data_IF_824552829556
#
_entry.id   IF_824552829556
#
_cell.length_a   1.000
_cell.length_b   1.000
_cell.length_c   1.000
_cell.angle_alpha   90.00
_cell.angle_beta   90.00
_cell.angle_gamma   90.00
#
_symmetry.space_group_name_H-M   'P 1'
#
loop_
_entity.id
_entity.type
_entity.pdbx_description
1 polymer ?
#
# COMPACT_ATOMS: atom_id res chain seq x y z
N UNK A 1 -1.29 23.85 -6.55
CA UNK A 1 -0.13 22.89 -7.36
C UNK A 1 0.76 22.28 -6.92
N UNK A 2 0.93 22.14 -5.42
CA UNK A 2 1.66 20.83 -4.71
C UNK A 2 1.12 19.94 -4.50
N UNK A 3 -0.41 19.90 -4.01
CA UNK A 3 -1.47 18.91 -3.73
C UNK A 3 -1.81 18.03 -4.63
N UNK A 4 -2.16 18.65 -6.02
CA UNK A 4 -1.94 17.93 -7.22
C UNK A 4 -0.70 17.27 -8.22
N UNK A 5 0.39 17.25 -7.56
CA UNK A 5 1.62 16.65 -8.23
C UNK A 5 1.46 15.32 -6.72
N UNK A 6 1.46 15.41 -6.08
CA UNK A 6 1.29 14.14 -4.78
C UNK A 6 0.34 13.38 -5.18
N UNK A 7 -1.17 13.98 -5.58
CA UNK A 7 -2.61 13.09 -6.01
C UNK A 7 -2.04 12.81 -7.74
N UNK A 8 -1.11 13.15 -8.43
CA UNK A 8 -0.63 12.44 -9.64
C UNK A 8 0.64 11.18 -9.30
N UNK A 9 1.26 11.36 -8.45
CA UNK A 9 1.92 10.10 -7.98
C UNK A 9 1.54 9.00 -7.34
N UNK A 10 0.04 9.93 -6.55
CA UNK A 10 -0.73 8.55 -6.12
C UNK A 10 -1.22 8.20 -7.50
N UNK A 11 -1.91 8.57 -8.00
CA UNK A 11 -2.66 8.32 -9.18
C UNK A 11 -1.54 7.30 -10.23
N UNK A 12 -0.38 7.35 -10.53
CA UNK A 12 0.92 6.71 -10.94
C UNK A 12 1.17 5.57 -10.97
N UNK A 13 0.99 5.59 -9.08
CA UNK A 13 1.57 4.16 -8.17
C UNK A 13 0.22 3.60 -8.40
N UNK A 14 -0.97 4.31 -8.18
CA UNK A 14 -2.31 3.25 -8.39
C UNK A 14 -2.70 2.66 -9.39
N UNK A 15 -2.16 3.21 -10.82
CA UNK A 15 -1.69 2.73 -12.28
C UNK A 15 -0.91 1.44 -12.34
N UNK A 16 0.28 1.77 -11.90
CA UNK A 16 1.70 0.76 -12.01
C UNK A 16 0.66 -0.35 -10.83
N UNK A 17 0.56 -0.08 -9.74
CA UNK A 17 0.05 -1.33 -9.07
C UNK A 17 -1.41 -2.09 -9.49
N UNK A 18 -2.08 -1.22 -10.25
CA UNK A 18 -3.06 -2.43 -11.38
C UNK A 18 -2.66 -3.15 -11.89
N UNK A 19 -1.81 -2.39 -13.04
CA UNK A 19 -1.28 -3.09 -14.36
C UNK A 19 -0.14 -4.31 -13.46
N UNK A 20 -0.02 -4.50 -12.31
CA UNK A 20 1.08 -5.56 -11.66
C UNK A 20 0.10 -6.31 -11.02
N UNK A 21 -1.11 -6.13 -11.26
CA UNK A 21 -1.92 -7.11 -10.63
C UNK A 21 -2.61 -7.97 -11.52
N UNK A 22 -2.54 -8.44 -12.99
CA UNK A 22 -2.60 -9.51 -12.84
C UNK A 22 -1.28 -10.30 -12.94
N UNK A 23 -0.29 -9.97 -13.42
CA UNK A 23 1.04 -10.64 -13.46
C UNK A 23 1.44 -11.10 -11.84
N UNK A 24 1.70 -10.14 -10.83
CA UNK A 24 2.23 -10.13 -9.46
C UNK A 24 0.74 -10.54 -8.49
N UNK A 25 0.37 -9.59 -8.09
CA UNK A 25 -0.64 -9.81 -7.25
C UNK A 25 -1.93 -11.32 -7.65
N UNK A 26 -2.36 -11.44 -8.56
CA UNK A 26 -3.49 -12.54 -8.49
C UNK A 26 -2.47 -14.11 -8.62
N UNK A 27 -1.09 -14.12 -8.93
CA UNK A 27 -0.43 -15.55 -8.95
C UNK A 27 -0.20 -16.11 -7.44
N UNK A 28 -0.36 -17.14 -7.46
CA UNK A 28 -0.45 -17.67 -6.03
C UNK A 28 1.11 -18.41 -5.99
N UNK A 29 1.66 -18.57 -6.89
CA UNK A 29 3.13 -19.19 -6.99
C UNK A 29 3.92 -18.22 -7.03
N UNK A 30 3.70 -16.69 -6.31
CA UNK A 30 4.73 -15.84 -6.11
C UNK A 30 4.83 -15.76 -4.59
N UNK A 31 5.63 -15.79 -4.06
CA UNK A 31 5.92 -15.84 -2.69
C UNK A 31 5.32 -14.71 -2.36
N UNK A 32 4.74 -15.01 -1.11
CA UNK A 32 4.23 -13.13 -0.31
C UNK A 32 5.30 -12.03 -0.09
N UNK A 33 6.62 -12.61 0.30
CA UNK A 33 7.70 -11.89 0.83
C UNK A 33 8.43 -10.89 -0.62
N UNK A 34 8.42 -11.70 -1.52
CA UNK A 34 8.52 -11.06 -2.77
C UNK A 34 7.67 -9.60 -3.39
N UNK A 35 5.93 -9.87 -3.18
CA UNK A 35 4.70 -9.03 -3.38
C UNK A 35 5.44 -7.91 -2.39
N UNK A 36 5.46 -8.48 -0.92
CA UNK A 36 6.01 -7.47 -0.03
C UNK A 36 6.77 -6.60 -0.64
N UNK A 37 8.23 -7.00 -0.74
CA UNK A 37 9.23 -6.22 -1.01
C UNK A 37 8.97 -5.22 -2.22
N UNK A 38 7.99 -5.78 -3.41
CA UNK A 38 7.83 -5.00 -4.58
C UNK A 38 6.69 -3.72 -4.32
N UNK A 39 5.73 -3.88 -3.19
CA UNK A 39 4.77 -3.30 -1.95
C UNK A 39 5.58 -2.12 -1.33
N UNK A 40 6.75 -2.32 -0.69
CA UNK A 40 7.69 -1.75 0.18
C UNK A 40 7.91 -0.83 -0.88
N UNK A 41 8.87 -1.17 -2.09
CA UNK A 41 9.63 -0.55 -2.76
C UNK A 41 8.59 1.07 -3.47
N UNK A 42 7.83 0.35 -4.07
CA UNK A 42 6.48 1.32 -4.78
C UNK A 42 5.79 2.25 -3.69
N UNK A 43 5.97 1.77 -2.68
CA UNK A 43 5.11 2.52 -1.54
C UNK A 43 5.50 3.92 -0.07
N UNK A 44 6.79 3.04 -0.01
CA UNK A 44 7.33 3.69 0.85
C UNK A 44 8.19 4.70 0.23
N UNK A 45 8.61 4.72 -0.99
CA UNK A 45 9.39 5.92 -1.89
C UNK A 45 8.44 6.77 -1.62
N UNK A 46 7.03 6.54 -2.31
CA UNK A 46 6.00 7.85 -2.08
C UNK A 46 5.74 8.05 -1.09
N UNK A 47 5.78 7.74 -0.19
CA UNK A 47 5.85 8.05 1.48
C UNK A 47 6.90 8.57 1.97
N UNK A 48 8.41 8.22 1.75
CA UNK A 48 9.40 8.54 2.25
C UNK A 48 9.76 10.24 1.83
N UNK A 49 9.41 9.80 0.09
CA UNK A 49 9.65 11.27 -0.56
C UNK A 49 8.17 12.55 0.10
N UNK A 50 7.47 11.93 0.13
CA UNK A 50 6.17 13.29 0.86
C UNK A 50 6.67 13.72 2.32
N UNK A 51 7.06 12.60 3.02
CA UNK A 51 7.39 13.02 4.23
C UNK A 51 8.83 13.85 4.47
N UNK A 52 9.63 13.91 3.16
CA UNK A 52 10.80 14.72 3.52
C UNK A 52 10.44 15.80 2.71
N UNK A 53 9.49 16.22 1.56
CA UNK A 53 9.46 17.35 1.08
C UNK A 53 7.81 18.07 1.67
N UNK A 54 7.21 17.73 2.81
CA UNK A 54 5.99 18.54 3.44
C UNK A 54 5.52 18.46 4.43
N UNK A 55 5.02 19.10 5.05
CA UNK A 55 4.09 18.99 6.04
C UNK A 55 2.65 18.27 5.40
N UNK A 56 2.64 16.96 5.77
CA UNK A 56 1.13 15.96 4.94
C UNK A 56 0.11 16.62 5.61
N UNK A 57 -0.84 17.01 4.58
CA UNK A 57 -2.58 17.05 5.30
C UNK A 57 -3.24 16.07 5.68
N UNK A 58 -4.17 15.72 6.65
CA UNK A 58 -4.67 14.97 6.72
C UNK A 58 -5.59 14.26 6.34
N UNK A 59 -5.69 14.96 5.10
CA UNK A 59 -6.64 14.29 4.12
C UNK A 59 -5.74 13.55 3.13
N UNK A 60 -4.71 13.90 2.75
CA UNK A 60 -4.00 13.08 2.39
C UNK A 60 -3.39 11.77 2.47
N UNK A 61 -3.18 11.78 4.30
CA UNK A 61 -2.97 11.15 4.73
C UNK A 61 -3.85 9.65 4.58
N UNK A 62 -5.45 10.16 4.76
CA UNK A 62 -6.24 8.69 4.69
C UNK A 62 -6.48 8.61 2.95
N UNK A 63 -6.19 9.54 2.25
CA UNK A 63 -5.79 8.31 0.84
C UNK A 63 -5.04 7.45 0.62
N UNK A 64 -3.97 7.73 1.44
CA UNK A 64 -2.80 7.14 1.21
C UNK A 64 -2.76 6.15 2.63
N UNK A 65 -3.72 5.70 3.26
CA UNK A 65 -3.82 4.57 4.12
C UNK A 65 -5.10 3.99 3.48
N UNK A 66 -6.36 4.23 2.71
CA UNK A 66 -6.89 3.85 1.88
C UNK A 66 -6.33 2.94 0.79
N UNK A 67 -5.56 3.43 0.42
CA UNK A 67 -4.65 2.78 -1.21
C UNK A 67 -3.37 1.68 -0.22
N UNK A 68 -3.10 2.22 0.93
CA UNK A 68 -2.41 0.90 1.74
C UNK A 68 -3.17 0.13 2.12
N UNK A 69 -4.29 -0.34 2.99
CA UNK A 69 -5.04 -1.14 3.18
C UNK A 69 -5.66 -1.59 1.77
N UNK A 70 -6.14 -1.06 0.43
CA UNK A 70 -6.40 -2.09 -0.78
C UNK A 70 -5.76 -2.58 -1.30
N UNK A 71 -4.05 -2.05 -1.44
CA UNK A 71 -3.03 -3.13 -1.74
C UNK A 71 -2.82 -4.03 -0.74
N UNK A 72 -2.63 -4.02 0.67
CA UNK A 72 -2.66 -5.10 1.70
C UNK A 72 -3.79 -6.13 1.17
N UNK A 73 -4.64 -6.13 1.09
CA UNK A 73 -5.92 -7.20 0.79
C UNK A 73 -5.56 -7.45 -0.76
N UNK A 74 -5.10 -7.07 -1.71
CA UNK A 74 -4.89 -7.58 -3.01
C UNK A 74 -3.64 -8.41 -2.43
N UNK A 75 -2.38 -7.83 -1.68
CA UNK A 75 -1.27 -8.90 -1.53
C UNK A 75 -1.38 -10.28 -0.77
N UNK A 76 -2.29 -10.16 0.47
CA UNK A 76 -2.90 -10.97 1.18
C UNK A 76 -3.63 -11.90 0.60
N UNK A 77 -3.94 -12.02 -0.53
CA UNK A 77 -5.01 -12.43 -1.20
C UNK A 77 -6.52 -12.64 -0.29
N UNK A 78 -6.52 -11.71 0.78
CA UNK A 78 -8.01 -11.90 1.43
C UNK A 78 -9.00 -11.48 0.14
N UNK A 79 -9.54 -12.78 -0.20
CA UNK A 79 -11.23 -12.24 -0.84
C UNK A 79 -11.93 -11.98 -0.11
N UNK A 80 -12.56 -10.59 -1.14
CA UNK A 80 -13.19 -9.45 -0.68
C UNK A 80 -14.71 -10.48 0.31
N UNK A 81 -15.00 -11.85 0.01
CA UNK A 81 -15.85 -12.20 1.32
C UNK A 81 -15.40 -12.50 2.65
N UNK A 82 -14.01 -12.89 2.59
CA UNK A 82 -13.79 -13.22 4.06
C UNK A 82 -13.67 -12.03 4.81
N UNK A 83 -14.58 -11.72 5.97
CA UNK A 83 -14.38 -10.76 6.62
C UNK A 83 -12.92 -10.76 8.03
N UNK A 84 -12.13 -10.31 7.29
CA UNK A 84 -11.05 -10.04 7.93
C UNK A 84 -10.43 -8.67 8.27
N UNK A 85 -10.63 -8.49 9.56
CA UNK A 85 -10.33 -6.83 10.45
C UNK A 85 -8.91 -6.21 9.52
N UNK A 86 -8.60 -5.10 9.15
CA UNK A 86 -7.24 -4.38 8.98
C UNK A 86 -6.12 -4.68 9.96
N UNK A 87 -6.31 -4.91 10.87
CA UNK A 87 -4.84 -5.46 11.90
C UNK A 87 -4.79 -6.41 10.99
N UNK A 88 -5.74 -7.48 10.97
CA UNK A 88 -4.96 -9.10 10.61
C UNK A 88 -4.38 -9.32 9.27
N UNK A 89 -4.79 -8.25 8.58
CA UNK A 89 -4.23 -7.92 7.07
C UNK A 89 -3.04 -7.66 6.85
N UNK A 90 -2.84 -6.34 7.84
CA UNK A 90 -1.53 -6.20 8.12
C UNK A 90 -0.66 -7.00 9.10
N UNK A 91 -0.86 -7.73 9.73
CA UNK A 91 -0.11 -8.59 10.58
C UNK A 91 0.13 -9.94 9.66
N UNK A 92 -0.98 -10.16 8.23
CA UNK A 92 0.23 -10.82 7.73
C UNK A 92 0.39 -10.67 6.36
N UNK A 93 0.82 -9.45 6.20
CA UNK A 93 1.35 -9.24 4.98
C UNK A 93 2.55 -8.36 5.77
N UNK A 94 2.76 -7.96 6.61
CA UNK A 94 4.03 -6.63 7.09
C UNK A 94 4.36 -7.80 8.29
N UNK A 95 3.58 -8.55 9.00
CA UNK A 95 4.68 -9.18 9.88
C UNK A 95 4.92 -8.42 11.54
N UNK A 96 4.02 -7.07 11.50
CA UNK A 96 3.81 -6.06 11.99
C UNK A 96 2.82 -6.25 13.27
N UNK A 97 3.14 -6.39 14.53
CA UNK A 97 2.35 -6.08 15.68
C UNK A 97 2.47 -4.47 15.61
N UNK A 98 1.10 -3.81 15.90
CA UNK A 98 0.97 -2.49 15.79
C UNK A 98 2.23 -1.78 16.65
N UNK A 99 3.44 -1.45 16.23
CA UNK A 99 4.76 -0.78 16.91
C UNK A 99 4.97 -0.07 15.77
N UNK A 100 4.33 0.78 15.14
CA UNK A 100 4.97 2.25 14.50
C UNK A 100 4.24 3.52 14.94
N UNK A 101 4.30 3.50 16.54
CA UNK A 101 4.45 4.61 17.59
C UNK A 101 4.58 4.26 18.58
N UNK A 102 6.27 5.15 18.83
CA UNK A 102 6.39 5.59 19.79
C UNK A 102 7.72 6.75 19.18
#
# INVERSE_FOLDING_TARGET
MVSDEISERIRKARLDFANLRHHLWRRRDIRLSIKRRVYCAAVCSVLIYVSETWPIRVEDTRKLQVFDHRCLRNIAEVCWDHRVSNSEVRRRVLGIDGKLVD
#
